data_IF_216872341003
#
_entry.id   IF_216872341003
#
_cell.length_a   1.000
_cell.length_b   1.000
_cell.length_c   1.000
_cell.angle_alpha   90.00
_cell.angle_beta   90.00
_cell.angle_gamma   90.00
#
_symmetry.space_group_name_H-M   'P 1'
#
loop_
_entity.id
_entity.type
_entity.pdbx_description
1 polymer ?
#
# COMPACT_ATOMS: atom_id res chain seq x y z
N UNK A 1 -11.77 1.07 -8.04
CA UNK A 1 -12.94 1.47 -7.09
C UNK A 1 -12.79 1.38 -5.69
N UNK A 2 -12.56 0.40 -4.89
CA UNK A 2 -12.84 0.06 -3.25
C UNK A 2 -12.18 1.16 -2.92
N UNK A 3 -10.89 1.60 -3.24
CA UNK A 3 -10.33 2.54 -1.78
C UNK A 3 -10.65 4.11 -2.57
N UNK A 4 -11.25 4.22 -3.84
CA UNK A 4 -11.61 5.34 -3.51
C UNK A 4 -13.39 5.49 -3.50
N UNK A 5 -14.00 4.27 -3.14
CA UNK A 5 -15.28 4.74 -2.31
C UNK A 5 -14.85 5.01 -1.08
N UNK A 6 -13.84 3.95 -0.73
CA UNK A 6 -13.62 4.60 1.31
C UNK A 6 -12.91 5.65 1.72
N UNK A 7 -11.85 6.41 0.90
CA UNK A 7 -12.00 7.52 1.15
C UNK A 7 -12.51 8.68 0.32
N UNK A 8 -13.95 8.19 -0.76
CA UNK A 8 -14.75 9.28 -1.09
C UNK A 8 -13.57 10.54 -1.72
N UNK A 9 -12.23 9.84 -1.84
CA UNK A 9 -11.28 10.90 -3.18
C UNK A 9 -10.76 11.71 -2.41
N UNK A 10 -10.96 11.59 -1.07
CA UNK A 10 -9.93 12.31 -0.12
C UNK A 10 -8.17 12.05 -0.88
N UNK A 11 -7.89 10.89 -0.86
CA UNK A 11 -6.51 10.05 -0.85
C UNK A 11 -6.83 9.71 -2.51
N UNK A 12 -5.62 9.83 -3.33
CA UNK A 12 -5.58 8.95 -4.66
C UNK A 12 -5.58 7.64 -4.15
N UNK A 13 -6.39 7.03 -5.46
CA UNK A 13 -6.69 5.29 -5.24
C UNK A 13 -5.86 4.46 -5.82
N UNK A 14 -5.12 5.30 -6.45
CA UNK A 14 -3.78 4.41 -7.01
C UNK A 14 -2.70 4.70 -6.03
N UNK A 15 -2.33 3.20 -5.64
CA UNK A 15 -0.96 3.28 -4.34
C UNK A 15 0.05 3.79 -4.58
N UNK A 16 0.41 4.06 -6.04
CA UNK A 16 1.65 5.02 -6.66
C UNK A 16 1.74 6.45 -6.65
N UNK A 17 0.53 6.64 -6.29
CA UNK A 17 0.39 8.49 -6.13
C UNK A 17 -0.29 8.94 -4.06
N UNK A 18 0.53 7.87 -3.55
CA UNK A 18 0.47 7.78 -2.26
C UNK A 18 1.79 7.76 -1.47
N UNK A 19 1.97 8.85 -0.90
CA UNK A 19 3.30 8.92 -0.05
C UNK A 19 3.45 8.81 1.41
N UNK A 20 1.41 8.35 2.09
CA UNK A 20 1.63 7.60 3.17
C UNK A 20 2.07 6.02 3.27
N UNK A 21 2.37 5.59 2.44
CA UNK A 21 2.24 3.80 2.78
C UNK A 21 3.70 3.33 2.82
N UNK A 22 4.51 3.83 4.03
CA UNK A 22 5.46 3.16 4.48
C UNK A 22 5.45 1.17 4.69
N UNK A 23 6.65 0.61 4.78
CA UNK A 23 6.60 -0.43 5.19
C UNK A 23 5.93 -0.89 6.26
N UNK A 24 5.79 -0.09 6.93
CA UNK A 24 4.88 -0.63 8.34
C UNK A 24 3.52 -0.93 8.45
N UNK A 25 3.26 0.49 7.37
CA UNK A 25 1.40 0.63 7.29
C UNK A 25 1.13 -0.59 6.33
N UNK A 26 2.56 -0.53 5.15
CA UNK A 26 1.54 -2.01 3.88
C UNK A 26 1.72 -3.35 4.94
N UNK A 27 2.73 -3.31 5.92
CA UNK A 27 2.82 -4.32 6.87
C UNK A 27 1.71 -4.97 7.72
N UNK A 28 1.20 -3.74 8.35
CA UNK A 28 -0.28 -3.65 8.69
C UNK A 28 -1.29 -4.00 7.97
N UNK A 29 -1.36 -3.77 6.49
CA UNK A 29 -2.64 -3.91 6.31
C UNK A 29 -2.26 -5.64 5.11
N UNK A 30 -1.08 -5.85 5.24
CA UNK A 30 -0.85 -7.18 4.84
C UNK A 30 -1.42 -8.25 5.08
N UNK A 31 -0.89 -7.95 6.91
CA UNK A 31 -0.93 -9.10 8.11
C UNK A 31 -2.33 -9.58 8.34
N UNK A 32 -3.16 -7.70 8.40
CA UNK A 32 -4.32 -8.12 9.23
C UNK A 32 -5.80 -8.17 8.24
N UNK A 33 -5.08 -7.60 6.90
CA UNK A 33 -6.44 -7.41 5.61
C UNK A 33 -7.16 -6.49 6.20
N UNK A 34 -8.08 -6.05 5.55
CA UNK A 34 -8.70 -4.99 5.62
C UNK A 34 -10.17 -4.75 4.46
N UNK A 35 -11.53 -4.97 5.22
CA UNK A 35 -12.73 -5.22 4.78
C UNK A 35 -12.61 -6.08 3.74
N UNK A 36 -12.88 -6.13 2.66
CA UNK A 36 -12.70 -7.10 1.54
C UNK A 36 -11.45 -7.50 0.91
N UNK A 37 -10.22 -7.00 1.43
CA UNK A 37 -8.73 -7.12 1.27
C UNK A 37 -8.63 -8.53 2.58
N UNK A 38 -8.29 -10.24 1.81
CA UNK A 38 -7.75 -10.68 2.81
C UNK A 38 -6.05 -10.57 3.33
N UNK A 39 -5.98 -11.30 4.48
CA UNK A 39 -4.52 -11.24 5.12
C UNK A 39 -3.50 -11.87 4.24
N UNK A 40 -2.58 -11.70 4.04
CA UNK A 40 -1.38 -13.00 3.59
C UNK A 40 -0.34 -13.23 4.19
N UNK A 41 -0.12 -14.56 4.62
CA UNK A 41 0.94 -15.19 5.59
C UNK A 41 2.50 -15.11 5.06
N UNK A 42 3.17 -15.10 6.14
CA UNK A 42 4.48 -14.47 5.90
C UNK A 42 4.96 -15.12 5.34
N UNK A 43 5.01 -16.88 5.24
CA UNK A 43 5.17 -17.97 4.12
C UNK A 43 4.64 -18.10 2.11
N UNK A 44 3.42 -16.72 2.13
CA UNK A 44 2.74 -16.34 0.97
C UNK A 44 3.89 -14.88 0.43
N UNK A 45 3.84 -14.20 1.42
CA UNK A 45 4.54 -13.06 1.05
C UNK A 45 5.46 -13.22 2.38
N UNK A 46 6.86 -12.78 2.49
CA UNK A 46 7.86 -12.21 3.33
C UNK A 46 8.38 -10.93 3.55
N UNK A 47 8.48 -10.64 4.97
CA UNK A 47 8.85 -8.88 5.26
C UNK A 47 9.66 -8.72 4.09
N UNK A 48 10.42 -9.23 3.46
CA UNK A 48 11.56 -8.40 2.42
C UNK A 48 10.93 -7.87 1.39
N UNK A 49 9.72 -9.07 0.94
CA UNK A 49 8.83 -8.92 -0.20
C UNK A 49 8.18 -7.39 0.27
N UNK A 50 7.42 -7.53 1.00
CA UNK A 50 6.70 -6.42 1.74
C UNK A 50 7.39 -5.03 1.45
N UNK A 51 8.93 -5.31 2.00
CA UNK A 51 9.74 -4.05 1.97
C UNK A 51 10.37 -3.47 0.93
N UNK A 52 10.06 -4.36 -0.11
CA UNK A 52 10.75 -4.17 -1.33
C UNK A 52 9.57 -3.68 -2.09
N UNK A 53 8.37 -3.76 -2.31
CA UNK A 53 6.84 -3.01 -2.41
C UNK A 53 6.88 -1.71 -1.64
N UNK A 54 7.37 -1.52 -0.47
CA UNK A 54 7.30 -0.58 0.12
C UNK A 54 8.14 0.70 -0.63
N UNK A 55 9.32 0.31 -0.78
CA UNK A 55 10.42 0.94 -1.57
C UNK A 55 9.81 1.31 -2.58
N UNK A 56 9.16 0.19 -3.77
CA UNK A 56 9.13 0.27 -4.68
C UNK A 56 7.80 1.97 -4.68
N UNK A 57 6.69 1.51 -3.96
CA UNK A 57 5.74 2.64 -4.30
C UNK A 57 6.39 4.17 -3.83
N UNK A 58 7.40 3.54 -2.63
CA UNK A 58 7.88 5.18 -2.31
C UNK A 58 8.48 6.20 -3.55
N UNK A 59 9.72 5.30 -4.49
CA UNK A 59 10.11 5.39 -5.66
C UNK A 59 9.42 6.19 -6.75
N UNK A 60 8.07 5.21 -7.27
CA UNK A 60 7.10 5.86 -7.93
C UNK A 60 6.10 7.01 -8.08
N UNK A 61 5.89 6.98 -6.54
CA UNK A 61 5.37 8.56 -6.02
C UNK A 61 6.36 9.24 -6.33
N UNK A 62 7.31 9.62 -5.90
CA UNK A 62 8.43 10.83 -5.97
C UNK A 62 8.71 10.99 -7.30
N UNK A 63 9.04 9.55 -8.33
CA UNK A 63 8.62 10.07 -9.30
C UNK A 63 7.47 10.15 -10.43
N UNK A 64 6.46 10.22 -10.01
CA UNK A 64 4.98 10.71 -10.77
C UNK A 64 4.85 12.07 -10.19
N UNK A 65 5.82 12.88 -9.24
CA UNK A 65 5.12 13.91 -9.20
C UNK A 65 4.17 14.43 -8.20
N UNK A 66 3.56 13.43 -7.16
CA UNK A 66 3.10 13.58 -6.08
C UNK A 66 3.43 14.35 -5.84
N UNK A 67 3.01 15.46 -4.36
CA UNK A 67 3.82 16.25 -3.86
C UNK A 67 2.14 16.67 -2.74
#
# INVERSE_FOLDING_TARGET
MALQRRYEGEVPAALELRDDLDGDTLRLFVRNGIGAMPMFRKSELSDADVDAVAAYLKATAEASGVK
#
